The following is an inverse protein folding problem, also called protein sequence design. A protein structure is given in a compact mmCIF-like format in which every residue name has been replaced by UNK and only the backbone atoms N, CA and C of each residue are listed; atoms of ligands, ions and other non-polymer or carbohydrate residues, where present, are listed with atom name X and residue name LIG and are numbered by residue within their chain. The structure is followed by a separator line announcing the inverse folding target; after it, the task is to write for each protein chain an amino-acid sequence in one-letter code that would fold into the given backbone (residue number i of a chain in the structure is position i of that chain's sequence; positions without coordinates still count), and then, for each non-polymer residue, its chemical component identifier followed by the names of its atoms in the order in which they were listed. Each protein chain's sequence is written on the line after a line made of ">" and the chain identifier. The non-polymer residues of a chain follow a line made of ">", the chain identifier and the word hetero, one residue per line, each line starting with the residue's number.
data_IF_046845623682
#
_entry.id   IF_046845623682
#
_cell.length_a   1.000
_cell.length_b   1.000
_cell.length_c   1.000
_cell.angle_alpha   90.00
_cell.angle_beta   90.00
_cell.angle_gamma   90.00
#
_symmetry.space_group_name_H-M   'P 1'
#
loop_
_entity.id
_entity.type
_entity.pdbx_description
1 polymer ?
#
# COMPACT_ATOMS: atom_id res chain seq x y z
N UNK A 1 19.69 -28.15 5.43
CA UNK A 1 19.10 -27.41 5.82
C UNK A 1 18.50 -26.16 5.64
N UNK A 2 16.88 -26.12 6.17
CA UNK A 2 16.11 -25.55 5.58
C UNK A 2 16.75 -23.74 6.03
N UNK A 3 16.56 -22.91 4.89
CA UNK A 3 16.33 -21.67 5.42
C UNK A 3 15.15 -21.03 6.43
N UNK A 4 15.57 -19.93 7.27
CA UNK A 4 14.39 -19.39 7.88
C UNK A 4 13.06 -19.37 7.62
N UNK A 5 13.31 -18.81 6.04
CA UNK A 5 12.49 -18.45 5.13
C UNK A 5 11.89 -19.68 4.74
N UNK A 6 12.01 -20.69 4.09
CA UNK A 6 11.36 -22.06 3.79
C UNK A 6 10.69 -22.60 5.12
N UNK A 7 11.18 -22.63 6.24
CA UNK A 7 10.32 -22.66 7.36
C UNK A 7 8.94 -22.37 7.53
N UNK A 8 8.99 -20.86 7.69
CA UNK A 8 8.00 -19.83 7.39
C UNK A 8 6.93 -20.39 6.33
N UNK A 9 7.63 -20.67 5.28
CA UNK A 9 6.75 -21.00 4.04
C UNK A 9 6.29 -22.11 4.36
N UNK A 10 6.62 -23.86 4.68
CA UNK A 10 5.77 -24.73 5.74
C UNK A 10 4.72 -24.50 6.55
N UNK A 11 5.20 -23.47 7.24
CA UNK A 11 3.69 -23.47 8.15
C UNK A 11 2.70 -22.38 7.66
N UNK A 12 3.16 -22.34 6.91
CA UNK A 12 1.86 -21.54 6.36
C UNK A 12 1.34 -22.18 5.01
N UNK A 13 1.98 -23.09 4.64
CA UNK A 13 1.13 -24.53 3.59
C UNK A 13 0.20 -25.53 4.40
N UNK A 14 1.03 -25.18 5.99
CA UNK A 14 0.01 -26.14 6.93
C UNK A 14 -1.37 -25.88 7.29
N UNK A 15 -1.05 -24.54 7.24
CA UNK A 15 -2.72 -24.06 7.98
C UNK A 15 -3.85 -24.19 6.84
N UNK A 16 -4.86 -24.39 7.89
CA UNK A 16 -6.14 -24.69 6.80
C UNK A 16 -6.46 -23.42 5.88
N UNK A 17 -6.97 -23.60 5.50
CA UNK A 17 -7.92 -22.20 4.28
C UNK A 17 -8.61 -21.46 4.73
N UNK A 18 -9.52 -21.87 6.23
CA UNK A 18 -10.12 -21.01 7.02
C UNK A 18 -9.89 -20.22 7.58
N UNK A 19 -8.50 -20.76 7.91
CA UNK A 19 -7.55 -19.89 9.47
C UNK A 19 -6.57 -18.82 8.41
N UNK A 20 -6.32 -19.29 7.32
CA UNK A 20 -5.78 -18.31 6.53
C UNK A 20 -6.66 -17.38 5.93
N UNK A 21 -7.85 -17.78 4.87
CA UNK A 21 -8.61 -16.45 5.40
C UNK A 21 -9.50 -15.68 5.91
N UNK A 22 -8.95 -16.48 7.66
CA UNK A 22 -9.54 -15.43 8.10
C UNK A 22 -8.33 -14.26 8.99
N UNK A 23 -7.10 -14.98 8.55
CA UNK A 23 -5.45 -14.24 9.01
C UNK A 23 -5.46 -13.22 7.68
N UNK A 24 -5.32 -13.61 6.83
CA UNK A 24 -5.08 -12.74 5.60
C UNK A 24 -5.16 -11.40 5.55
N UNK A 25 -6.23 -10.44 6.59
CA UNK A 25 -6.61 -8.95 6.62
C UNK A 25 -5.85 -8.29 7.60
N UNK A 26 -5.49 -9.31 8.90
CA UNK A 26 -4.64 -8.95 9.38
C UNK A 26 -3.22 -8.99 8.54
N UNK A 27 -2.63 -9.88 8.08
CA UNK A 27 -1.49 -9.50 8.04
C UNK A 27 -0.76 -8.77 6.15
N UNK A 28 -1.92 -8.14 5.95
CA UNK A 28 -1.92 -6.98 4.75
C UNK A 28 -1.95 -5.65 5.65
N UNK A 29 -2.36 -5.75 6.84
CA UNK A 29 -2.62 -4.26 7.49
C UNK A 29 -1.05 -4.26 7.85
N UNK A 30 -0.33 -5.55 8.86
CA UNK A 30 1.02 -5.48 9.38
C UNK A 30 2.20 -5.65 7.69
N UNK A 31 1.57 -6.07 6.53
CA UNK A 31 2.74 -5.64 6.01
C UNK A 31 3.02 -4.21 5.27
N UNK A 32 1.19 -3.43 5.06
CA UNK A 32 1.45 -1.94 5.05
C UNK A 32 2.45 -1.22 5.42
N UNK A 33 2.08 -1.64 7.42
CA UNK A 33 2.86 -0.69 8.58
C UNK A 33 3.92 -1.09 7.97
N UNK A 34 4.84 -2.15 7.76
CA UNK A 34 6.14 -2.64 7.74
C UNK A 34 6.48 -1.94 6.65
N UNK A 35 5.65 -1.85 5.33
CA UNK A 35 6.33 -0.96 4.14
C UNK A 35 6.42 0.91 4.59
N UNK A 36 5.51 1.14 5.37
CA UNK A 36 5.09 2.45 5.51
C UNK A 36 6.30 2.57 6.57
N UNK A 37 6.75 1.85 7.15
CA UNK A 37 8.16 1.77 8.44
C UNK A 37 9.43 1.78 7.69
N UNK A 38 9.38 1.06 6.42
CA UNK A 38 10.57 0.72 5.68
C UNK A 38 11.12 1.91 4.95
N UNK A 39 9.45 2.57 4.56
CA UNK A 39 9.60 3.51 3.31
C UNK A 39 10.37 5.13 4.39
N UNK A 40 9.82 5.38 5.95
CA UNK A 40 10.62 6.09 6.88
C UNK A 40 11.57 5.96 7.16
N UNK A 41 12.69 4.49 6.51
CA UNK A 41 13.47 5.00 6.92
C UNK A 41 14.14 5.65 6.06
N UNK A 42 15.74 6.62 5.87
CA UNK A 42 15.72 7.61 4.91
C UNK A 42 17.13 6.55 3.91
N UNK A 43 16.29 6.61 3.27
CA UNK A 43 17.21 5.50 1.68
C UNK A 43 17.42 6.68 1.66
N UNK A 44 18.98 6.32 1.11
CA UNK A 44 20.07 7.77 0.20
C UNK A 44 19.36 8.72 -0.92
N UNK A 45 17.92 8.38 -1.37
CA UNK A 45 17.55 9.53 -2.26
C UNK A 45 15.88 9.74 -1.50
N UNK A 46 15.32 10.80 -1.41
CA UNK A 46 14.17 11.05 -0.05
C UNK A 46 13.62 10.93 -1.60
N UNK A 47 12.19 10.32 -1.26
CA UNK A 47 11.16 10.39 -2.28
C UNK A 47 9.94 11.63 -1.96
N UNK A 48 9.46 12.80 -2.19
CA UNK A 48 9.40 12.73 -3.42
C UNK A 48 10.79 13.56 -3.72
N UNK A 49 11.57 13.66 -5.08
CA UNK A 49 12.52 13.47 -5.32
C UNK A 49 12.39 15.34 -5.24
N UNK A 50 13.69 16.11 -5.12
CA UNK A 50 14.16 17.47 -5.07
C UNK A 50 13.11 18.45 -6.12
N UNK A 51 12.53 17.63 -7.01
CA UNK A 51 12.15 17.87 -8.63
C UNK A 51 10.81 17.93 -8.45
N UNK A 52 10.24 16.83 -7.87
CA UNK A 52 8.73 16.70 -7.52
C UNK A 52 8.41 17.32 -6.65
N UNK A 53 7.44 18.64 -7.54
CA UNK A 53 6.88 19.41 -7.31
C UNK A 53 7.19 21.03 -7.48
N UNK A 54 8.48 20.92 -8.23
CA UNK A 54 9.09 22.19 -8.77
C UNK A 54 8.69 22.57 -9.86
N UNK A 55 7.56 22.30 -10.47
CA UNK A 55 6.19 23.14 -11.15
C UNK A 55 6.36 24.06 -10.76
N UNK A 56 6.28 25.69 -11.02
CA UNK A 56 5.87 26.39 -10.88
C UNK A 56 4.51 26.99 -11.54
N UNK A 57 3.85 25.72 -11.77
CA UNK A 57 2.32 25.87 -11.90
C UNK A 57 1.52 26.48 -10.46
N UNK A 58 0.65 27.59 -10.60
CA UNK A 58 -0.81 27.69 -10.01
C UNK A 58 -1.60 26.02 -9.46
N UNK A 59 -1.24 25.72 -8.34
CA UNK A 59 -2.47 24.35 -8.57
C UNK A 59 -3.35 24.60 -8.74
N UNK A 60 -3.93 24.00 -9.75
CA UNK A 60 -5.46 24.03 -10.01
C UNK A 60 -6.37 23.90 -8.50
N UNK A 61 -6.87 25.06 -8.00
CA UNK A 61 -7.78 24.99 -7.05
C UNK A 61 -9.11 23.59 -7.17
N UNK A 62 -8.66 22.79 -6.95
CA UNK A 62 -9.91 21.75 -7.04
C UNK A 62 -10.44 21.35 -5.32
N UNK A 63 -10.35 22.50 -4.69
CA UNK A 63 -10.97 22.26 -3.69
C UNK A 63 -12.49 22.02 -3.88
N UNK A 64 -12.98 22.71 -4.93
CA UNK A 64 -14.83 22.93 -5.05
C UNK A 64 -14.90 21.55 -5.80
N UNK A 65 -14.28 20.94 -6.75
CA UNK A 65 -14.36 20.11 -7.65
C UNK A 65 -13.98 18.23 -7.13
N UNK A 66 -13.73 18.88 -6.09
CA UNK A 66 -13.08 16.96 -5.39
C UNK A 66 -13.97 16.02 -5.32
N UNK A 67 -15.39 16.52 -4.60
CA UNK A 67 -16.45 15.61 -4.75
C UNK A 67 -16.99 15.26 -6.37
N UNK A 68 -16.82 15.88 -7.26
CA UNK A 68 -17.35 15.44 -8.71
C UNK A 68 -16.25 14.46 -9.23
N UNK A 69 -14.84 14.51 -9.11
CA UNK A 69 -14.43 13.99 -9.53
C UNK A 69 -14.33 12.58 -8.69
N UNK A 70 -14.41 12.88 -7.27
CA UNK A 70 -14.83 11.21 -6.72
C UNK A 70 -15.73 10.77 -7.18
N UNK A 71 -16.78 11.03 -7.37
CA UNK A 71 -18.12 10.55 -8.04
C UNK A 71 -18.16 10.09 -8.96
N UNK A 72 -17.29 10.78 -10.08
CA UNK A 72 -17.13 10.59 -11.28
C UNK A 72 -16.24 8.87 -11.79
N UNK A 73 -15.33 8.82 -10.81
CA UNK A 73 -14.03 7.50 -11.35
C UNK A 73 -14.30 6.53 -10.42
N UNK A 74 -14.42 6.86 -9.13
CA UNK A 74 -15.15 5.92 -8.00
C UNK A 74 -15.87 5.20 -7.64
N UNK A 75 -16.98 5.81 -8.47
CA UNK A 75 -18.40 5.60 -8.57
C UNK A 75 -19.18 4.73 -9.71
N UNK A 76 -18.15 4.25 -10.63
CA UNK A 76 -19.00 3.05 -11.42
C UNK A 76 -17.90 2.31 -11.89
N UNK A 77 -18.34 0.73 -11.33
CA UNK A 77 -18.38 -0.06 -12.09
C UNK A 77 -19.54 -1.21 -11.18
N UNK A 78 -20.84 -1.60 -11.32
CA UNK A 78 -21.07 -2.36 -11.23
C UNK A 78 -21.86 -2.54 -12.81
N UNK A 79 -21.56 -3.55 -13.05
CA UNK A 79 -22.45 -4.51 -14.20
C UNK A 79 -21.58 -5.07 -14.95
#
# INVERSE_FOLDING_TARGET
>A
MSTPREELHALIDELSDKAAADLLPELRLLKMQAEARSERAPSSGAWPPAWFGSIDGTPPDLTEHIDEILSAEFGRSPK
#
